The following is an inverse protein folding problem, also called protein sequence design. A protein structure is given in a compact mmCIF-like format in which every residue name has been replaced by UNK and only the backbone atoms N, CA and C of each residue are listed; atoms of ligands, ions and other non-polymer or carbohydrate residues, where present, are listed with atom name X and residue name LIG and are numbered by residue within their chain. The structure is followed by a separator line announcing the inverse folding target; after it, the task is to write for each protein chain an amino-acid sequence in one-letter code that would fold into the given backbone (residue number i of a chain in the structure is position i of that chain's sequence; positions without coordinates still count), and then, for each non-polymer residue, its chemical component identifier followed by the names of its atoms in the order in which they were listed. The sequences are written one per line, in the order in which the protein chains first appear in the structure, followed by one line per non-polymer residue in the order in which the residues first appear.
data_IF_346038426816
#
_entry.id   IF_346038426816
#
_cell.length_a   1.000
_cell.length_b   1.000
_cell.length_c   1.000
_cell.angle_alpha   90.00
_cell.angle_beta   90.00
_cell.angle_gamma   90.00
#
_symmetry.space_group_name_H-M   'P 1'
#
loop_
_entity.id
_entity.type
_entity.pdbx_description
1 polymer ?
#
# COMPACT_ATOMS: atom_id res chain seq x y z
N UNK A 1 -15.99 -9.25 -13.76
CA UNK A 1 -16.73 -10.60 -13.47
C UNK A 1 -17.19 -10.47 -12.17
N UNK A 2 -19.26 -11.24 -11.76
CA UNK A 2 -19.33 -10.71 -10.45
C UNK A 2 -18.68 -11.25 -9.30
N UNK A 3 -17.67 -12.13 -9.36
CA UNK A 3 -17.06 -12.55 -8.44
C UNK A 3 -15.74 -12.97 -8.46
N UNK A 4 -15.24 -11.30 -9.21
CA UNK A 4 -13.94 -11.26 -9.04
C UNK A 4 -13.22 -10.06 -10.08
N UNK A 5 -12.09 -10.30 -10.23
CA UNK A 5 -11.69 -9.06 -10.96
C UNK A 5 -10.30 -9.80 -12.58
N UNK A 6 -10.67 -9.11 -13.18
CA UNK A 6 -10.01 -9.21 -14.63
C UNK A 6 -9.14 -7.87 -14.79
N UNK A 7 -7.38 -8.10 -14.14
CA UNK A 7 -5.87 -7.06 -14.03
C UNK A 7 -5.26 -7.31 -15.71
N UNK A 8 -5.75 -6.42 -16.77
CA UNK A 8 -4.90 -6.10 -17.60
C UNK A 8 -3.08 -5.49 -17.19
N UNK A 9 -1.89 -6.40 -17.03
CA UNK A 9 -1.13 -5.95 -16.45
C UNK A 9 -0.20 -4.85 -17.44
N UNK A 10 0.32 -3.96 -16.86
CA UNK A 10 1.56 -2.66 -17.23
C UNK A 10 1.80 -1.85 -16.04
N UNK A 11 2.41 -0.85 -16.51
CA UNK A 11 3.16 -0.16 -15.85
C UNK A 11 2.60 0.54 -14.27
N UNK A 12 2.82 0.65 -13.10
CA UNK A 12 2.47 1.28 -12.49
C UNK A 12 2.53 2.86 -11.74
N UNK A 13 1.35 3.57 -11.88
CA UNK A 13 2.08 4.93 -11.63
C UNK A 13 1.99 5.53 -10.46
N UNK A 14 2.30 6.76 -10.41
CA UNK A 14 2.05 7.25 -8.56
C UNK A 14 0.26 7.54 -8.37
N UNK A 15 0.36 8.11 -7.86
CA UNK A 15 -1.04 8.50 -6.90
C UNK A 15 -1.69 8.36 -6.14
N UNK A 16 -2.75 8.72 -5.39
CA UNK A 16 -3.55 8.50 -3.94
C UNK A 16 -4.70 7.71 -4.27
N UNK A 17 -4.45 6.67 -3.27
CA UNK A 17 -5.64 5.53 -3.02
C UNK A 17 -6.42 5.33 -1.13
N UNK A 18 -7.30 5.01 -1.32
CA UNK A 18 -7.79 4.99 0.06
C UNK A 18 -8.03 3.57 0.16
N UNK A 19 -7.72 3.65 1.40
CA UNK A 19 -7.31 1.16 2.44
C UNK A 19 -9.03 0.88 2.21
N UNK A 20 -9.75 2.11 2.88
CA UNK A 20 -10.67 1.79 3.36
C UNK A 20 -11.27 0.48 4.81
N UNK A 21 -10.17 1.20 5.21
CA UNK A 21 -9.76 -0.02 6.94
C UNK A 21 -9.56 -0.67 6.63
N UNK A 22 -8.80 -1.20 5.32
CA UNK A 22 -8.62 -2.98 4.92
C UNK A 22 -6.71 -3.08 4.86
N UNK A 23 -6.30 -3.11 6.07
CA UNK A 23 -5.11 -3.39 6.23
C UNK A 23 -4.22 -3.92 4.97
N UNK A 24 -4.55 -5.28 4.01
CA UNK A 24 -4.28 -5.72 3.35
C UNK A 24 -4.12 -4.51 1.79
N UNK A 25 -5.29 -3.95 2.11
CA UNK A 25 -5.31 -2.59 0.37
C UNK A 25 -4.31 -2.45 0.58
N UNK A 26 -3.97 -1.85 2.18
CA UNK A 26 -3.22 -0.54 2.68
C UNK A 26 -1.53 -1.18 2.23
N UNK A 27 -1.50 -2.72 3.19
CA UNK A 27 -0.02 -3.11 2.81
C UNK A 27 0.28 -3.06 1.36
N UNK A 28 -1.06 -3.74 0.38
CA UNK A 28 -0.57 -4.18 -0.69
C UNK A 28 -0.35 -3.36 -1.69
N UNK A 29 -1.16 -1.53 -1.59
CA UNK A 29 -0.41 -0.82 -1.71
C UNK A 29 1.30 -0.67 -1.84
N UNK A 30 1.26 -0.43 -0.86
CA UNK A 30 2.59 0.15 0.33
C UNK A 30 3.81 -0.79 -0.81
N UNK A 31 3.58 -1.99 -1.36
CA UNK A 31 4.29 -3.06 -1.94
C UNK A 31 4.37 -2.62 -3.59
N UNK A 32 3.25 -1.96 -4.05
CA UNK A 32 2.78 -1.53 -5.58
C UNK A 32 4.19 0.03 -5.54
N UNK A 33 4.16 0.21 -4.49
CA UNK A 33 5.38 1.71 -4.57
C UNK A 33 6.95 1.39 -5.09
N UNK A 34 7.01 -0.16 -4.72
CA UNK A 34 8.40 -0.89 -5.55
C UNK A 34 8.84 -0.24 -6.54
N UNK A 35 7.42 -0.67 -7.64
CA UNK A 35 7.26 -0.47 -9.15
C UNK A 35 6.81 0.71 -9.75
N UNK A 36 6.02 1.54 -8.99
CA UNK A 36 5.75 2.82 -9.06
C UNK A 36 6.57 3.58 -9.76
N UNK A 37 5.96 4.50 -10.95
CA UNK A 37 6.69 5.62 -11.73
C UNK A 37 6.46 6.77 -10.81
N UNK A 38 6.24 7.06 -10.10
CA UNK A 38 6.33 8.24 -9.39
C UNK A 38 5.47 7.29 -7.29
N UNK A 39 5.26 8.69 -6.88
CA UNK A 39 4.67 8.56 -5.39
C UNK A 39 3.66 8.20 -5.23
N UNK A 40 3.30 6.76 -4.28
CA UNK A 40 1.91 6.33 -3.66
C UNK A 40 1.14 6.84 -2.65
N UNK A 41 0.41 7.12 -2.29
CA UNK A 41 0.06 7.83 -1.13
C UNK A 41 -1.34 7.21 -0.58
N UNK A 42 -1.06 6.52 0.76
CA UNK A 42 -2.40 5.60 1.34
C UNK A 42 -2.88 6.26 2.26
N UNK A 43 -4.23 6.38 2.22
CA UNK A 43 -5.10 6.72 3.02
C UNK A 43 -5.68 6.00 3.95
N UNK A 44 -6.12 6.27 5.20
CA UNK A 44 -6.89 5.65 6.39
C UNK A 44 -6.19 3.93 6.68
N UNK A 45 -4.69 4.26 7.16
CA UNK A 45 -3.68 3.23 7.40
C UNK A 45 -3.71 2.72 8.53
N UNK A 46 -4.75 3.29 9.56
CA UNK A 46 -4.51 2.66 10.65
C UNK A 46 -5.00 1.49 11.42
N UNK A 47 -4.99 0.58 10.74
CA UNK A 47 -5.57 -0.81 10.79
C UNK A 47 -4.28 -1.63 10.64
N UNK A 48 -3.32 -1.28 9.60
CA UNK A 48 -2.04 -1.91 9.61
C UNK A 48 -1.26 -2.36 10.99
N UNK A 49 -1.81 -1.55 11.95
CA UNK A 49 -0.75 -2.32 13.18
C UNK A 49 -2.20 -2.92 14.08
N UNK A 50 -3.00 -3.27 13.78
CA UNK A 50 -3.83 -4.36 14.37
C UNK A 50 -3.37 -5.61 13.44
N UNK A 51 -3.11 -5.79 12.62
CA UNK A 51 -3.04 -6.91 11.91
C UNK A 51 -1.35 -7.68 11.61
N UNK A 52 -0.48 -6.54 11.26
CA UNK A 52 0.91 -6.46 10.88
C UNK A 52 1.43 -5.33 12.08
N UNK A 53 1.68 -5.37 13.39
CA UNK A 53 2.36 -4.72 14.26
C UNK A 53 4.14 -4.65 13.27
N UNK A 54 4.56 -3.37 13.40
CA UNK A 54 6.03 -3.44 12.58
C UNK A 54 6.31 -3.27 11.21
N UNK A 55 5.19 -3.56 10.75
CA UNK A 55 5.25 -3.67 9.05
C UNK A 55 5.83 -2.30 8.44
N UNK A 56 5.57 -1.46 8.53
CA UNK A 56 6.47 -0.30 8.35
C UNK A 56 8.20 -0.26 8.16
N UNK A 57 8.16 -0.13 9.84
CA UNK A 57 9.85 -0.89 10.15
C UNK A 57 10.47 -1.40 9.73
N UNK A 58 10.12 -3.07 9.06
CA UNK A 58 10.07 -4.00 8.78
C UNK A 58 10.38 -4.00 7.02
N UNK A 59 9.33 -3.21 6.36
CA UNK A 59 9.82 -2.69 5.37
C UNK A 59 10.64 -2.38 5.03
N UNK A 60 10.60 -0.49 5.24
CA UNK A 60 11.93 0.44 5.66
C UNK A 60 12.97 -0.49 5.45
N UNK A 61 13.00 -1.37 6.65
CA UNK A 61 14.56 -1.87 6.92
C UNK A 61 15.05 -2.95 5.33
N UNK A 62 14.05 -3.88 4.82
CA UNK A 62 13.76 -4.20 3.85
C UNK A 62 13.87 -3.51 2.24
N UNK A 63 14.17 -1.81 2.24
CA UNK A 63 14.66 -1.27 1.33
C UNK A 63 13.43 -0.73 0.63
N UNK A 64 12.44 -0.93 1.37
CA UNK A 64 11.02 -0.15 0.95
C UNK A 64 11.30 1.41 0.98
N UNK A 65 11.16 2.42 0.34
CA UNK A 65 11.06 3.66 0.90
C UNK A 65 9.33 3.88 1.12
N UNK A 66 9.25 3.37 2.56
CA UNK A 66 8.25 3.68 3.14
C UNK A 66 8.34 5.03 4.42
N UNK A 67 6.98 5.97 4.22
CA UNK A 67 6.72 6.32 5.76
C UNK A 67 5.26 6.74 5.93
N UNK A 68 5.26 6.04 7.52
CA UNK A 68 3.82 6.16 7.88
C UNK A 68 3.68 8.19 8.65
N UNK A 69 2.82 8.68 7.92
CA UNK A 69 2.48 10.53 9.14
C UNK A 69 0.62 9.85 9.09
N UNK A 70 1.02 10.79 10.39
CA UNK A 70 -0.09 11.33 11.29
C UNK A 70 -0.70 12.26 10.67
N UNK A 71 -2.12 11.99 10.30
CA UNK A 71 -3.09 12.98 9.47
C UNK A 71 -2.90 14.18 10.71
#
# INVERSE_FOLDING_TARGET
TPDGIVIQGGPIGGGRVHSHGDHRIAMAFAMAGLRAGGEIVIDDCANVNTSFPGFVELAAASGLRLEARNG
#
